data_IF_235950656462
#
_entry.id   IF_235950656462
#
_cell.length_a   1.000
_cell.length_b   1.000
_cell.length_c   1.000
_cell.angle_alpha   90.00
_cell.angle_beta   90.00
_cell.angle_gamma   90.00
#
_symmetry.space_group_name_H-M   'P 1'
#
loop_
_entity.id
_entity.type
_entity.pdbx_description
1 polymer ?
#
# COMPACT_ATOMS: atom_id res chain seq x y z
N UNK A 1 2.82 -60.58 50.93
CA UNK A 1 4.22 -61.02 51.52
C UNK A 1 4.82 -59.54 51.35
N UNK A 2 5.61 -59.54 52.50
CA UNK A 2 5.73 -58.04 53.34
C UNK A 2 7.67 -58.03 52.40
N UNK A 3 7.81 -56.86 52.42
CA UNK A 3 9.09 -55.95 52.80
C UNK A 3 9.35 -55.04 52.96
N UNK A 4 9.20 -54.58 54.66
CA UNK A 4 10.01 -53.14 54.91
C UNK A 4 11.70 -52.39 54.85
N UNK A 5 11.93 -51.69 55.14
CA UNK A 5 13.20 -51.38 55.33
C UNK A 5 13.38 -50.19 54.41
N UNK A 6 13.85 -49.07 54.55
CA UNK A 6 14.57 -48.71 56.49
C UNK A 6 14.96 -47.22 55.97
N UNK A 7 14.48 -46.24 56.95
CA UNK A 7 14.91 -44.71 57.16
C UNK A 7 16.47 -44.64 57.74
N UNK A 8 17.19 -44.18 56.42
CA UNK A 8 18.64 -42.92 57.64
C UNK A 8 18.54 -41.62 57.56
N UNK A 9 17.92 -41.16 58.70
CA UNK A 9 18.51 -39.78 59.21
C UNK A 9 19.83 -39.68 58.68
N UNK A 10 20.07 -38.60 57.61
CA UNK A 10 21.95 -38.15 58.10
C UNK A 10 21.44 -36.93 58.55
N UNK A 11 21.59 -36.35 59.08
CA UNK A 11 21.94 -34.92 60.02
C UNK A 11 23.27 -34.13 59.36
N UNK A 12 23.41 -33.14 58.32
CA UNK A 12 23.75 -32.40 58.10
C UNK A 12 23.95 -30.68 58.37
N UNK A 13 24.64 -30.30 59.05
CA UNK A 13 25.03 -29.31 59.59
C UNK A 13 24.96 -28.05 58.39
N UNK A 14 24.17 -27.20 58.09
CA UNK A 14 24.22 -25.74 57.04
C UNK A 14 24.93 -24.94 57.78
N UNK A 15 26.03 -24.56 57.52
CA UNK A 15 26.91 -23.45 58.14
C UNK A 15 26.16 -22.14 57.36
N UNK A 16 25.72 -21.49 57.74
CA UNK A 16 24.89 -20.45 57.25
C UNK A 16 26.27 -19.24 57.19
N UNK A 17 26.97 -18.84 56.15
CA UNK A 17 28.11 -18.09 55.56
C UNK A 17 27.08 -16.70 54.82
N UNK A 18 27.05 -15.93 56.17
CA UNK A 18 26.11 -14.31 55.54
C UNK A 18 27.52 -13.46 55.20
N UNK A 19 27.54 -13.75 53.82
CA UNK A 19 27.80 -13.23 52.50
C UNK A 19 27.15 -11.75 52.36
N UNK A 20 27.85 -10.60 52.97
CA UNK A 20 27.25 -9.58 52.85
C UNK A 20 28.05 -8.75 51.52
N UNK A 21 27.30 -9.13 50.71
CA UNK A 21 27.09 -8.61 49.73
C UNK A 21 26.77 -6.82 49.32
N UNK A 22 27.81 -6.58 48.96
CA UNK A 22 28.01 -4.89 48.79
C UNK A 22 26.73 -5.15 47.23
N UNK A 23 25.49 -4.28 47.18
CA UNK A 23 24.80 -4.61 46.00
C UNK A 23 25.48 -3.14 45.12
N UNK A 24 25.89 -3.10 44.19
CA UNK A 24 26.51 -1.60 43.15
C UNK A 24 24.98 -1.19 42.88
N UNK A 25 25.16 -0.17 43.61
CA UNK A 25 24.22 0.83 42.76
C UNK A 25 24.31 1.55 41.64
N UNK A 26 23.58 0.64 40.54
CA UNK A 26 23.68 0.97 39.27
C UNK A 26 22.85 2.31 39.24
N UNK A 27 23.23 3.38 38.68
CA UNK A 27 22.56 4.45 38.44
C UNK A 27 21.39 4.21 37.24
N UNK A 28 20.51 4.73 37.28
CA UNK A 28 19.35 4.38 36.23
C UNK A 28 19.79 5.27 35.37
N UNK A 29 20.14 5.17 34.10
CA UNK A 29 20.88 5.69 32.91
C UNK A 29 18.88 6.40 32.27
N UNK A 30 18.77 7.54 32.85
CA UNK A 30 17.64 8.01 31.73
C UNK A 30 17.79 7.91 30.92
N UNK A 31 16.58 6.87 30.44
CA UNK A 31 16.15 6.67 29.13
C UNK A 31 15.21 7.63 28.66
N UNK A 32 15.76 8.65 27.84
CA UNK A 32 15.55 9.75 26.96
C UNK A 32 14.03 8.91 26.24
N UNK A 33 13.11 9.06 26.68
CA UNK A 33 11.87 9.03 25.27
C UNK A 33 12.48 9.34 24.38
N UNK A 34 13.05 8.95 23.14
CA UNK A 34 13.40 9.58 22.14
C UNK A 34 11.61 9.67 21.41
N UNK A 35 11.43 11.21 20.99
CA UNK A 35 9.60 11.18 20.48
C UNK A 35 10.08 11.35 19.28
N UNK A 36 10.73 9.88 18.48
CA UNK A 36 10.49 10.07 17.10
C UNK A 36 9.42 10.69 16.18
N UNK A 37 10.33 11.33 16.04
CA UNK A 37 9.60 12.87 14.86
C UNK A 37 9.31 11.83 13.60
N UNK A 38 7.77 11.53 13.62
CA UNK A 38 7.64 10.78 12.51
C UNK A 38 8.30 11.60 11.37
N UNK A 39 8.99 11.67 10.74
CA UNK A 39 9.55 12.68 9.88
C UNK A 39 8.37 12.70 8.51
N UNK A 40 7.70 13.49 8.48
CA UNK A 40 6.23 14.04 7.68
C UNK A 40 7.33 13.50 6.18
N UNK A 41 6.95 12.94 5.42
CA UNK A 41 7.80 12.68 3.94
C UNK A 41 6.90 13.72 3.20
N UNK A 42 8.22 14.76 3.02
CA UNK A 42 7.71 16.18 2.21
C UNK A 42 7.37 15.68 0.61
N UNK A 43 6.12 15.94 0.30
CA UNK A 43 5.35 15.69 -0.61
C UNK A 43 6.21 16.69 -1.09
N UNK A 44 6.98 16.12 -2.48
CA UNK A 44 7.18 17.07 -3.84
C UNK A 44 6.02 16.97 -4.51
N UNK A 45 5.92 18.33 -4.82
CA UNK A 45 5.72 18.85 -6.16
C UNK A 45 6.12 18.85 -6.93
N UNK A 46 5.32 18.77 -8.24
CA UNK A 46 5.73 18.87 -9.12
C UNK A 46 5.67 20.25 -10.43
N UNK A 47 6.07 20.38 -11.51
CA UNK A 47 5.60 22.04 -12.03
C UNK A 47 4.46 22.45 -11.85
N UNK A 48 3.87 21.99 -12.19
CA UNK A 48 2.05 22.05 -12.45
C UNK A 48 1.51 22.32 -11.05
N UNK A 49 2.40 22.52 -9.94
CA UNK A 49 1.63 22.78 -7.95
C UNK A 49 1.25 21.12 -7.19
N UNK A 50 1.06 20.03 -8.41
CA UNK A 50 0.59 18.78 -8.25
C UNK A 50 1.73 17.92 -7.19
N UNK A 51 1.17 17.04 -6.26
CA UNK A 51 2.38 16.00 -6.10
C UNK A 51 3.23 14.79 -7.12
N UNK A 52 3.62 14.58 -6.72
CA UNK A 52 4.84 13.36 -7.49
C UNK A 52 4.98 13.03 -6.25
N UNK A 53 5.18 11.03 -6.41
CA UNK A 53 3.77 11.06 -7.89
C UNK A 53 2.78 11.00 -7.45
N UNK A 54 1.88 10.73 -8.37
CA UNK A 54 0.32 10.21 -8.34
C UNK A 54 -0.38 9.72 -9.34
N UNK A 55 -1.44 9.37 -9.06
CA UNK A 55 -2.36 8.53 -10.13
C UNK A 55 -3.34 9.37 -11.07
N UNK A 56 -3.61 9.28 -11.96
CA UNK A 56 -4.69 9.41 -13.23
C UNK A 56 -4.99 8.54 -13.74
N UNK A 57 -5.61 8.95 -15.10
CA UNK A 57 -6.39 7.59 -15.62
C UNK A 57 -6.37 8.55 -17.01
N UNK A 58 -6.18 7.74 -17.99
CA UNK A 58 -6.15 7.47 -19.56
C UNK A 58 -7.29 8.23 -20.01
N UNK A 59 -7.30 9.47 -20.99
CA UNK A 59 -8.91 9.96 -21.09
C UNK A 59 -9.28 9.98 -22.35
N UNK A 60 -8.20 8.80 -23.16
CA UNK A 60 -8.46 8.24 -24.67
C UNK A 60 -7.90 7.01 -24.73
N UNK A 61 -9.33 6.30 -25.49
CA UNK A 61 -9.23 4.75 -25.77
C UNK A 61 -7.78 4.34 -26.65
N UNK A 62 -7.04 5.58 -27.55
CA UNK A 62 -5.62 5.04 -28.12
C UNK A 62 -4.74 6.50 -27.42
N UNK A 63 -4.13 6.33 -26.93
CA UNK A 63 -2.98 7.20 -25.81
C UNK A 63 -1.42 6.49 -26.43
N UNK A 64 -0.61 7.62 -27.36
CA UNK A 64 0.76 6.80 -27.38
C UNK A 64 1.75 7.69 -26.22
N UNK A 65 2.28 6.22 -25.90
CA UNK A 65 3.70 6.18 -25.28
C UNK A 65 5.02 6.79 -25.84
N UNK A 66 5.65 7.74 -25.26
CA UNK A 66 6.84 8.35 -26.22
C UNK A 66 7.71 8.52 -25.61
N UNK A 67 9.51 7.88 -25.66
CA UNK A 67 10.59 7.76 -25.23
C UNK A 67 10.47 9.08 -24.46
N UNK A 68 10.42 10.17 -25.19
CA UNK A 68 10.72 11.34 -24.52
C UNK A 68 9.73 12.57 -24.24
N UNK A 69 10.00 13.93 -23.51
CA UNK A 69 8.75 14.77 -23.32
C UNK A 69 8.86 15.65 -25.10
N UNK A 70 8.27 15.16 -26.00
CA UNK A 70 8.43 15.82 -27.22
C UNK A 70 7.38 14.84 -27.97
N UNK A 71 6.51 15.74 -29.32
CA UNK A 71 6.18 14.68 -30.57
C UNK A 71 7.00 14.07 -31.32
N UNK A 72 8.54 14.35 -31.33
CA UNK A 72 9.45 14.16 -31.98
C UNK A 72 10.35 13.07 -31.40
N UNK A 73 10.08 12.76 -30.33
CA UNK A 73 10.54 11.43 -30.10
C UNK A 73 9.75 10.30 -30.43
N UNK A 74 10.60 9.02 -30.49
CA UNK A 74 9.49 7.51 -31.04
C UNK A 74 8.54 7.65 -29.98
N UNK A 75 7.42 6.82 -30.67
CA UNK A 75 6.49 6.01 -29.85
C UNK A 75 7.24 4.76 -29.43
N UNK A 76 6.79 4.68 -28.04
CA UNK A 76 7.32 3.67 -27.12
C UNK A 76 6.51 2.47 -27.57
N UNK A 77 4.90 2.74 -27.27
CA UNK A 77 4.36 1.85 -26.80
C UNK A 77 2.90 2.82 -27.53
N UNK A 78 1.62 2.11 -27.61
CA UNK A 78 0.59 2.96 -27.11
C UNK A 78 -0.57 1.92 -26.13
N UNK A 79 -1.30 2.72 -25.70
CA UNK A 79 -2.56 1.90 -24.80
C UNK A 79 -3.64 2.16 -25.89
N UNK A 80 -4.37 0.92 -25.93
CA UNK A 80 -5.62 0.67 -26.77
C UNK A 80 -6.86 0.81 -25.59
N UNK A 81 -7.01 1.66 -24.34
CA UNK A 81 -7.82 1.61 -23.92
C UNK A 81 -8.18 2.27 -22.52
N UNK A 82 -9.18 3.44 -22.73
CA UNK A 82 -9.54 4.33 -22.07
C UNK A 82 -9.58 4.21 -20.58
N UNK A 83 -8.88 5.16 -19.96
CA UNK A 83 -9.29 5.04 -18.58
C UNK A 83 -8.61 4.62 -17.68
N UNK A 84 -7.64 3.77 -18.41
CA UNK A 84 -6.24 3.11 -17.71
C UNK A 84 -5.74 3.87 -16.66
N UNK A 85 -5.31 3.27 -15.11
CA UNK A 85 -4.61 3.85 -14.59
C UNK A 85 -3.01 3.90 -14.72
N UNK A 86 -2.91 5.33 -14.44
CA UNK A 86 -1.04 5.43 -14.84
C UNK A 86 -0.63 6.67 -13.90
N UNK A 87 0.35 6.11 -12.67
CA UNK A 87 1.26 6.39 -12.45
C UNK A 87 1.90 8.06 -13.06
N UNK A 88 1.95 9.29 -12.11
CA UNK A 88 2.75 10.31 -13.27
C UNK A 88 3.85 10.21 -11.77
N UNK A 89 5.39 10.13 -12.77
CA UNK A 89 6.63 10.10 -12.04
C UNK A 89 7.02 11.60 -12.16
N UNK A 90 7.32 11.84 -13.46
CA UNK A 90 7.63 13.45 -13.42
C UNK A 90 6.88 14.51 -14.68
N UNK A 91 6.97 15.56 -14.55
CA UNK A 91 6.60 16.57 -15.54
C UNK A 91 7.73 17.08 -16.19
N UNK A 92 7.58 17.69 -17.49
CA UNK A 92 7.98 18.23 -18.61
C UNK A 92 7.39 19.24 -18.92
N UNK A 93 6.94 20.43 -19.10
CA UNK A 93 6.31 21.35 -20.14
C UNK A 93 4.87 20.38 -19.84
N UNK A 94 4.09 20.57 -20.99
CA UNK A 94 2.84 19.75 -21.51
C UNK A 94 3.25 18.22 -21.54
N UNK A 95 4.19 17.28 -20.60
CA UNK A 95 4.43 16.31 -20.77
C UNK A 95 4.64 15.38 -19.31
N UNK A 96 4.08 14.84 -19.31
CA UNK A 96 3.91 13.54 -18.47
C UNK A 96 5.00 12.49 -18.70
N UNK A 97 5.75 11.97 -17.87
CA UNK A 97 6.40 10.89 -17.57
C UNK A 97 5.27 9.63 -16.94
N UNK A 98 5.07 8.47 -17.09
CA UNK A 98 4.20 7.80 -16.85
C UNK A 98 4.71 6.89 -16.12
N UNK A 99 4.54 5.58 -15.31
CA UNK A 99 4.76 4.21 -15.03
C UNK A 99 3.63 3.16 -14.66
N UNK A 100 3.53 2.66 -15.90
CA UNK A 100 2.28 1.38 -15.97
C UNK A 100 2.61 0.50 -14.69
N UNK A 101 1.41 -0.13 -14.46
CA UNK A 101 1.47 -1.38 -13.31
C UNK A 101 2.52 -2.49 -13.35
N UNK A 102 3.22 -2.98 -14.61
CA UNK A 102 4.06 -3.19 -15.39
C UNK A 102 5.38 -2.75 -14.83
N UNK A 103 5.75 -2.12 -14.34
CA UNK A 103 6.58 -0.73 -14.64
C UNK A 103 7.22 -0.35 -14.87
N UNK A 104 6.57 -0.39 -16.61
CA UNK A 104 7.22 0.51 -17.86
C UNK A 104 7.09 1.72 -18.09
N UNK A 105 7.94 2.88 -18.25
CA UNK A 105 7.90 4.06 -17.86
C UNK A 105 7.55 4.78 -19.41
N UNK A 106 7.10 5.86 -19.63
CA UNK A 106 7.34 6.43 -21.02
C UNK A 106 6.34 7.93 -20.57
N UNK A 107 6.65 8.54 -21.94
CA UNK A 107 6.35 10.08 -21.54
C UNK A 107 4.58 10.36 -22.30
N UNK A 108 3.78 10.82 -22.06
CA UNK A 108 2.27 10.95 -22.65
C UNK A 108 2.10 12.68 -22.47
N UNK A 109 1.68 13.28 -23.08
CA UNK A 109 1.19 14.84 -23.71
C UNK A 109 -0.33 14.50 -22.27
N UNK A 110 0.01 15.73 -21.60
CA UNK A 110 -1.04 15.97 -20.58
C UNK A 110 -2.72 16.22 -20.92
N UNK A 111 -3.12 16.53 -22.29
CA UNK A 111 -4.25 16.48 -22.16
C UNK A 111 -4.67 15.30 -22.74
N UNK A 112 -3.67 14.15 -22.77
CA UNK A 112 -4.68 12.51 -22.96
C UNK A 112 -4.54 11.81 -21.89
N UNK A 113 -4.43 13.17 -20.63
CA UNK A 113 -4.56 12.41 -18.89
C UNK A 113 -6.27 13.39 -18.34
N UNK A 114 -6.86 12.59 -17.70
CA UNK A 114 -8.05 12.94 -16.64
C UNK A 114 -7.42 12.86 -15.13
N UNK A 115 -7.99 13.39 -14.24
CA UNK A 115 -7.59 13.63 -13.11
C UNK A 115 -8.98 12.40 -12.72
N UNK A 116 -9.96 12.14 -13.35
CA UNK A 116 -11.00 10.90 -12.72
C UNK A 116 -9.86 9.51 -11.98
N UNK A 117 -10.34 9.45 -11.00
CA UNK A 117 -9.59 8.21 -10.73
C UNK A 117 -10.62 6.86 -10.37
N UNK A 118 -9.18 5.90 -11.28
CA UNK A 118 -9.66 4.18 -11.56
C UNK A 118 -8.73 3.30 -11.15
N UNK A 119 -9.38 2.17 -10.67
CA UNK A 119 -8.04 1.59 -10.76
C UNK A 119 -8.33 -0.09 -11.86
N UNK A 120 -7.53 -0.87 -11.76
CA UNK A 120 -6.93 -2.44 -11.83
C UNK A 120 -7.25 -2.74 -10.83
N UNK A 121 -7.86 -4.00 -10.73
CA UNK A 121 -7.92 -5.18 -9.32
C UNK A 121 -6.93 -6.48 -9.67
N UNK A 122 -6.09 -5.77 -8.68
CA UNK A 122 -5.01 -6.98 -8.80
C UNK A 122 -4.49 -7.48 -9.75
N UNK A 123 -4.00 -6.30 -11.35
CA UNK A 123 -3.19 -6.79 -12.42
C UNK A 123 -1.55 -8.00 -12.29
N UNK A 124 -1.60 -8.27 -10.94
CA UNK A 124 -0.58 -8.83 -10.59
C UNK A 124 -0.68 -10.33 -10.24
N UNK A 125 -2.30 -10.45 -9.79
CA UNK A 125 -2.80 -12.06 -9.89
C UNK A 125 -3.98 -12.45 -10.92
N UNK A 126 -3.94 -12.80 -12.03
CA UNK A 126 -4.63 -13.14 -12.70
C UNK A 126 -5.67 -13.94 -12.57
N UNK A 127 -5.45 -14.78 -11.60
CA UNK A 127 -6.26 -16.33 -11.64
C UNK A 127 -6.58 -16.23 -10.09
N UNK A 128 -7.08 -15.04 -9.13
CA UNK A 128 -7.56 -14.98 -8.43
C UNK A 128 -9.10 -14.32 -8.64
N UNK A 129 -9.90 -14.02 -7.80
CA UNK A 129 -10.96 -13.19 -7.56
C UNK A 129 -11.22 -13.17 -6.34
N UNK A 130 -11.61 -11.43 -6.44
CA UNK A 130 -11.74 -11.19 -5.03
C UNK A 130 -13.19 -10.66 -4.82
N UNK A 131 -13.03 -10.19 -3.43
CA UNK A 131 -14.64 -10.17 -2.79
C UNK A 131 -15.12 -8.67 -2.89
N UNK A 132 -16.00 -7.99 -3.73
CA UNK A 132 -16.56 -6.82 -3.31
C UNK A 132 -17.85 -6.96 -2.46
N UNK A 133 -17.41 -6.27 -1.37
CA UNK A 133 -18.29 -6.09 0.06
C UNK A 133 -19.20 -5.14 -0.13
N UNK A 134 -20.56 -5.29 1.00
CA UNK A 134 -21.53 -4.46 1.17
C UNK A 134 -20.87 -3.30 1.93
N UNK A 135 -19.76 -2.95 2.65
CA UNK A 135 -19.40 -2.39 3.95
C UNK A 135 -17.62 -2.57 3.68
N UNK A 136 -17.16 -1.28 4.24
CA UNK A 136 -15.49 -1.12 4.41
C UNK A 136 -14.96 -2.14 5.44
N UNK A 137 -15.46 -3.15 5.59
CA UNK A 137 -15.33 -4.33 6.22
C UNK A 137 -14.80 -5.97 5.99
N UNK A 138 -13.98 -6.50 6.47
CA UNK A 138 -13.45 -8.20 6.06
C UNK A 138 -14.57 -8.63 6.87
N UNK A 139 -15.77 -8.59 7.27
CA UNK A 139 -16.72 -9.12 8.10
C UNK A 139 -18.08 -8.76 7.36
N UNK A 140 -17.66 -8.19 6.56
CA UNK A 140 -19.21 -7.31 5.67
C UNK A 140 -19.85 -8.35 4.72
N UNK A 141 -21.58 -8.17 4.39
CA UNK A 141 -21.51 -9.07 2.75
C UNK A 141 -21.09 -8.91 1.97
N UNK A 142 -20.83 -9.68 0.99
CA UNK A 142 -20.22 -10.38 -0.12
C UNK A 142 -20.97 -9.80 -1.19
N UNK A 143 -20.95 -8.49 -1.99
CA UNK A 143 -21.77 -7.85 -2.68
C UNK A 143 -21.65 -8.56 -4.34
N UNK A 144 -20.10 -8.95 -4.54
CA UNK A 144 -19.84 -9.62 -5.68
C UNK A 144 -18.69 -10.23 -5.62
N UNK A 145 -18.04 -11.50 -6.31
CA UNK A 145 -16.70 -11.15 -6.85
C UNK A 145 -16.00 -10.49 -8.43
N UNK A 146 -14.94 -10.04 -8.27
CA UNK A 146 -14.12 -9.50 -9.27
C UNK A 146 -13.19 -10.50 -9.54
N UNK A 147 -12.88 -10.60 -10.89
CA UNK A 147 -11.86 -10.59 -11.41
C UNK A 147 -10.34 -9.85 -11.62
N UNK A 148 -9.43 -10.30 -11.37
CA UNK A 148 -8.70 -9.66 -11.41
C UNK A 148 -8.11 -9.42 -13.12
N UNK A 149 -7.54 -7.84 -13.32
CA UNK A 149 -7.85 -6.74 -14.43
C UNK A 149 -8.42 -6.19 -14.62
N UNK A 150 -9.98 -6.82 -14.33
CA UNK A 150 -10.87 -5.32 -13.90
C UNK A 150 -10.57 -4.37 -13.83
N UNK A 151 -11.07 -3.32 -14.98
CA UNK A 151 -10.67 -2.00 -14.67
C UNK A 151 -12.15 -1.05 -14.05
N UNK A 152 -11.81 -0.71 -13.06
CA UNK A 152 -13.57 -0.04 -11.99
C UNK A 152 -13.02 1.69 -12.29
N UNK A 153 -13.77 2.61 -12.08
CA UNK A 153 -13.58 3.90 -10.83
C UNK A 153 -13.66 3.89 -9.45
N UNK A 154 -12.98 4.51 -8.97
CA UNK A 154 -12.72 4.77 -7.66
C UNK A 154 -13.74 5.69 -7.30
N UNK A 155 -14.46 5.60 -6.49
CA UNK A 155 -15.51 6.97 -5.78
C UNK A 155 -14.83 7.23 -4.74
N UNK A 156 -14.41 6.23 -3.26
CA UNK A 156 -14.03 6.87 -2.34
C UNK A 156 -12.78 6.28 -1.79
N UNK A 157 -12.00 6.63 -1.16
CA UNK A 157 -11.32 5.43 -0.22
C UNK A 157 -10.82 6.22 1.09
N UNK A 158 -11.02 5.22 2.21
CA UNK A 158 -10.70 5.37 3.62
C UNK A 158 -10.26 4.37 4.24
N UNK A 159 -9.69 4.18 5.62
CA UNK A 159 -9.00 3.27 6.34
C UNK A 159 -8.67 1.54 6.07
N UNK A 160 -7.69 1.61 4.51
CA UNK A 160 -7.31 0.69 3.76
C UNK A 160 -8.43 0.07 2.84
N UNK A 161 -9.59 1.10 2.96
CA UNK A 161 -10.73 0.21 2.36
C UNK A 161 -11.02 1.41 0.58
N UNK A 162 -11.62 1.02 -0.14
CA UNK A 162 -12.06 1.98 -1.58
C UNK A 162 -13.56 1.84 -1.91
N UNK A 163 -14.09 2.02 -2.51
CA UNK A 163 -15.45 1.79 -2.93
C UNK A 163 -15.26 2.22 -4.62
N UNK A 164 -15.85 0.94 -5.11
CA UNK A 164 -15.29 0.88 -6.48
C UNK A 164 -16.80 1.26 -7.01
N UNK A 165 -16.63 1.66 -8.27
CA UNK A 165 -18.19 2.04 -8.91
C UNK A 165 -18.18 1.69 -10.25
N UNK A 166 -18.78 0.48 -11.38
CA UNK A 166 -19.07 0.57 -12.83
C UNK A 166 -20.66 0.20 -12.67
N UNK A 167 -21.23 0.43 -13.90
CA UNK A 167 -22.97 0.04 -14.26
C UNK A 167 -23.41 -1.45 -13.76
N UNK A 168 -22.02 -2.35 -13.74
CA UNK A 168 -23.10 -3.46 -13.00
C UNK A 168 -22.68 -3.61 -11.42
N UNK A 169 -21.95 -3.25 -10.82
CA UNK A 169 -21.59 -2.95 -9.42
C UNK A 169 -21.19 -2.12 -8.88
N UNK A 170 -21.42 -2.12 -7.89
CA UNK A 170 -21.42 -0.89 -6.60
C UNK A 170 -20.46 -1.83 -5.28
N UNK A 171 -19.31 -0.99 -4.28
CA UNK A 171 -19.43 -1.97 -3.30
C UNK A 171 -17.42 -1.81 -2.35
N UNK A 172 -17.20 -2.13 -1.66
CA UNK A 172 -15.98 -1.92 -0.92
C UNK A 172 -15.03 -3.17 -1.65
N UNK A 173 -13.58 -2.68 -1.97
CA UNK A 173 -12.53 -3.79 -1.73
C UNK A 173 -11.65 -3.20 -0.72
N UNK A 174 -10.40 -3.74 -0.70
CA UNK A 174 -9.30 -3.74 0.12
C UNK A 174 -8.11 -2.73 -0.84
N UNK A 175 -7.60 -1.81 -0.61
CA UNK A 175 -6.88 -0.79 -1.13
C UNK A 175 -6.01 -1.52 -1.92
N UNK A 176 -5.32 -2.80 -1.21
CA UNK A 176 -3.66 -3.41 -1.60
C UNK A 176 -4.17 -4.56 -2.38
N UNK A 177 -5.52 -4.31 -3.21
CA UNK A 177 -5.88 -5.35 -4.28
C UNK A 177 -5.66 -4.49 -5.35
N UNK A 178 -5.79 -2.96 -5.24
CA UNK A 178 -6.11 -2.18 -6.62
C UNK A 178 -4.39 -1.55 -6.93
N UNK A 179 -4.48 -1.40 -8.33
CA UNK A 179 -2.96 -0.91 -9.01
C UNK A 179 -4.16 0.82 -9.40
N UNK A 180 -3.46 1.96 -9.12
CA UNK A 180 -4.52 3.35 -9.19
C UNK A 180 -4.60 3.94 -8.02
N UNK A 181 -4.48 3.38 -6.77
CA UNK A 181 -4.38 4.28 -5.36
C UNK A 181 -3.44 3.60 -4.68
N UNK A 182 -2.62 4.73 -3.29
CA UNK A 182 -2.23 4.39 -2.87
C UNK A 182 -2.06 3.80 -1.34
N UNK A 183 -1.26 3.02 -0.97
CA UNK A 183 -1.65 2.36 0.51
C UNK A 183 -2.40 3.26 1.52
N UNK A 184 -3.43 3.02 2.15
CA UNK A 184 -3.37 4.33 3.16
C UNK A 184 -4.35 5.40 2.23
N UNK A 185 -4.59 5.76 0.86
CA UNK A 185 -4.81 7.31 0.56
C UNK A 185 -6.58 7.34 0.90
N UNK A 186 -6.53 8.98 0.81
CA UNK A 186 -7.82 8.73 1.28
C UNK A 186 -8.14 9.64 0.12
N UNK A 187 -9.38 9.33 -0.75
CA UNK A 187 -10.16 9.70 -1.79
C UNK A 187 -11.60 10.22 -1.56
N UNK A 188 -11.67 11.18 -1.46
CA UNK A 188 -12.62 12.11 -1.00
C UNK A 188 -14.14 12.16 -2.89
N UNK A 189 -15.29 12.28 -2.56
CA UNK A 189 -16.38 11.86 -3.21
C UNK A 189 -16.31 13.34 -3.85
#
# INVERSE_FOLDING_TARGET
MSLQLGVRLAASAVLILILVGVIPVVPLADRGLGTGSAAAQEVKTGPSGLPLPRFVSLSSDKVNVRRGPGRNYPVAWVFVRASLPVEIIQEFENWRKIRDWEGSEGWIHRSLLSGRRTAIIAPWDDRAQFALRDAPSGGAGIAAYLEANLLAAVATCAEDWCRLEDERFSGWIEQNRLWGVYPQEIIEE
#
